data_IF_590295183333
#
_entry.id   IF_590295183333
#
_cell.length_a   1.000
_cell.length_b   1.000
_cell.length_c   1.000
_cell.angle_alpha   90.00
_cell.angle_beta   90.00
_cell.angle_gamma   90.00
#
_symmetry.space_group_name_H-M   'P 1'
#
loop_
_entity.id
_entity.type
_entity.pdbx_description
1 polymer ?
#
# COMPACT_ATOMS: atom_id res chain seq x y z
N UNK A 1 -19.33 -2.33 -25.12
CA UNK A 1 -18.93 -1.45 -23.59
C UNK A 1 -17.84 -2.25 -23.07
N UNK A 2 -16.90 -1.89 -22.73
CA UNK A 2 -15.75 -2.28 -22.62
C UNK A 2 -15.81 -2.45 -20.92
N UNK A 3 -15.57 -3.87 -20.36
CA UNK A 3 -15.35 -4.38 -19.14
C UNK A 3 -14.59 -3.56 -18.34
N UNK A 4 -15.07 -3.51 -17.19
CA UNK A 4 -14.98 -2.43 -16.24
C UNK A 4 -13.23 -2.82 -15.50
N UNK A 5 -13.16 -4.13 -15.57
CA UNK A 5 -11.75 -4.76 -15.14
C UNK A 5 -10.78 -4.79 -16.29
N UNK A 6 -11.29 -4.14 -17.27
CA UNK A 6 -9.91 -4.00 -18.63
C UNK A 6 -9.57 -2.21 -18.46
N UNK A 7 -10.45 -1.46 -16.92
CA UNK A 7 -9.70 -0.17 -16.87
C UNK A 7 -8.55 0.03 -15.69
N UNK A 8 -8.02 0.55 -16.30
CA UNK A 8 -6.46 0.98 -15.78
C UNK A 8 -7.21 1.94 -14.22
N UNK A 9 -6.46 2.08 -13.22
CA UNK A 9 -6.38 2.74 -11.92
C UNK A 9 -6.80 4.04 -12.19
N UNK A 10 -6.09 4.79 -13.46
CA UNK A 10 -6.30 6.15 -13.66
C UNK A 10 -8.24 6.16 -14.08
N UNK A 11 -8.39 5.46 -15.11
CA UNK A 11 -9.19 5.14 -15.71
C UNK A 11 -10.70 5.68 -14.63
N UNK A 12 -10.84 4.27 -13.53
CA UNK A 12 -11.68 4.05 -12.40
C UNK A 12 -11.68 5.23 -11.71
N UNK A 13 -10.42 6.03 -11.09
CA UNK A 13 -10.28 7.18 -10.64
C UNK A 13 -11.18 8.64 -11.35
N UNK A 14 -11.02 8.20 -12.49
CA UNK A 14 -11.64 9.43 -12.81
C UNK A 14 -13.12 9.48 -13.01
N UNK A 15 -13.60 8.13 -13.30
CA UNK A 15 -15.25 7.21 -13.24
C UNK A 15 -15.46 7.68 -11.50
N UNK A 16 -14.89 7.28 -10.75
CA UNK A 16 -14.68 7.62 -9.55
C UNK A 16 -15.19 9.12 -8.85
N UNK A 17 -14.39 10.30 -9.79
CA UNK A 17 -14.61 11.31 -9.40
C UNK A 17 -15.89 12.03 -10.10
N UNK A 18 -16.66 11.22 -10.84
CA UNK A 18 -18.05 11.65 -11.28
C UNK A 18 -18.73 11.23 -11.43
N UNK A 19 -18.95 10.24 -9.75
CA UNK A 19 -19.92 9.88 -9.04
C UNK A 19 -19.94 8.61 -9.57
N UNK A 20 -19.56 7.77 -10.12
CA UNK A 20 -19.45 6.34 -11.12
C UNK A 20 -19.47 5.32 -10.09
N UNK A 21 -20.66 4.49 -9.52
CA UNK A 21 -20.42 3.46 -8.34
C UNK A 21 -20.08 2.10 -8.96
N UNK A 22 -20.23 1.78 -9.86
CA UNK A 22 -19.25 0.71 -11.00
C UNK A 22 -17.76 1.01 -10.71
N UNK A 23 -17.46 2.20 -10.95
CA UNK A 23 -15.72 2.07 -10.63
C UNK A 23 -15.51 1.91 -9.38
N UNK A 24 -15.89 2.59 -8.99
CA UNK A 24 -15.65 2.26 -6.99
C UNK A 24 -15.49 1.15 -6.84
N UNK A 25 -17.01 0.64 -7.17
CA UNK A 25 -16.79 -0.98 -6.85
C UNK A 25 -15.83 -2.27 -7.28
N UNK A 26 -15.51 -1.72 -8.24
CA UNK A 26 -14.24 -2.18 -8.98
C UNK A 26 -13.07 -1.65 -8.14
N UNK A 27 -12.59 -0.64 -7.99
CA UNK A 27 -11.74 -0.16 -7.33
C UNK A 27 -11.63 -0.78 -5.82
N UNK A 28 -12.94 -1.11 -4.78
CA UNK A 28 -13.13 -1.63 -3.68
C UNK A 28 -12.36 -3.13 -3.95
N UNK A 29 -13.35 -3.77 -4.75
CA UNK A 29 -12.98 -5.09 -5.25
C UNK A 29 -10.92 -5.53 -5.66
N UNK A 30 -10.82 -4.51 -6.13
CA UNK A 30 -8.96 -4.79 -6.15
C UNK A 30 -8.31 -4.53 -5.25
N UNK A 31 -8.78 -3.80 -4.26
CA UNK A 31 -7.96 -3.32 -2.71
C UNK A 31 -8.48 -3.78 -1.45
N UNK A 32 -9.61 -4.07 -1.80
CA UNK A 32 -10.10 -4.55 0.05
C UNK A 32 -9.58 -5.73 0.50
N UNK A 33 -8.92 -6.65 0.01
CA UNK A 33 -8.48 -8.06 0.37
C UNK A 33 -6.81 -7.62 0.87
N UNK A 34 -5.97 -6.90 -0.31
CA UNK A 34 -4.81 -6.35 0.14
C UNK A 34 -4.82 -5.54 1.10
N UNK A 35 -5.83 -4.08 1.58
CA UNK A 35 -5.47 -3.48 2.22
C UNK A 35 -5.68 -4.47 3.85
N UNK A 36 -6.86 -5.30 3.92
CA UNK A 36 -7.27 -5.87 5.29
C UNK A 36 -5.60 -6.80 5.67
N UNK A 37 -5.55 -7.20 4.67
CA UNK A 37 -4.39 -7.87 4.66
C UNK A 37 -3.20 -7.38 5.77
N UNK A 38 -2.84 -5.79 5.12
CA UNK A 38 -2.22 -4.52 5.35
C UNK A 38 -2.42 -4.14 6.84
N UNK A 39 -3.92 -4.41 6.95
CA UNK A 39 -4.88 -3.90 8.15
C UNK A 39 -4.74 -4.89 9.52
N UNK A 40 -4.17 -6.37 9.02
CA UNK A 40 -3.68 -7.43 10.15
C UNK A 40 -2.72 -7.17 10.86
N UNK A 41 -1.71 -6.57 10.16
CA UNK A 41 0.00 -6.41 10.61
C UNK A 41 -0.02 -5.56 11.52
N UNK A 42 -1.30 -4.72 11.73
CA UNK A 42 -1.43 -3.53 13.00
C UNK A 42 -2.58 -4.36 14.00
N UNK A 43 -3.55 -4.82 13.83
CA UNK A 43 -4.78 -5.33 14.74
C UNK A 43 -4.67 -6.96 14.79
N UNK A 44 -4.67 -7.26 15.94
CA UNK A 44 -5.02 -8.74 16.04
C UNK A 44 -6.55 -9.18 15.63
N UNK A 45 -7.43 -7.77 16.14
CA UNK A 45 -8.97 -8.38 15.64
C UNK A 45 -9.00 -7.74 14.18
N UNK A 46 -9.56 -8.93 13.88
CA UNK A 46 -10.19 -9.27 12.12
C UNK A 46 -11.13 -7.77 12.08
N UNK A 47 -12.60 -7.58 13.03
CA UNK A 47 -13.58 -7.04 12.97
C UNK A 47 -13.33 -5.61 12.81
N UNK A 48 -12.16 -4.80 13.54
CA UNK A 48 -11.26 -3.98 13.92
C UNK A 48 -10.57 -3.05 12.48
N UNK A 49 -9.99 -4.76 11.87
CA UNK A 49 -9.50 -4.31 10.49
C UNK A 49 -10.29 -3.97 9.68
N UNK A 50 -11.36 -4.61 9.48
CA UNK A 50 -12.50 -4.61 8.44
C UNK A 50 -13.38 -3.51 8.76
N UNK A 51 -13.74 -2.60 9.77
CA UNK A 51 -14.31 -1.75 9.88
C UNK A 51 -13.18 -0.17 9.42
N UNK A 52 -12.02 -0.51 10.00
CA UNK A 52 -10.75 0.40 9.50
C UNK A 52 -10.95 0.43 7.82
N UNK A 53 -10.99 -0.28 7.29
CA UNK A 53 -10.69 -0.57 5.74
C UNK A 53 -12.30 0.34 5.28
N UNK A 54 -13.40 -0.12 5.97
CA UNK A 54 -14.90 -0.03 5.11
C UNK A 54 -14.99 1.72 6.00
N UNK A 55 -14.67 1.91 6.67
CA UNK A 55 -14.33 4.15 6.90
C UNK A 55 -13.37 4.66 6.00
N UNK A 56 -12.22 3.94 5.58
CA UNK A 56 -11.40 4.39 4.91
C UNK A 56 -12.34 4.51 3.27
N UNK A 57 -12.47 3.62 2.74
CA UNK A 57 -13.69 3.13 1.32
C UNK A 57 -14.99 4.79 1.60
N UNK A 58 -15.59 4.55 2.82
CA UNK A 58 -16.62 6.01 3.24
C UNK A 58 -15.77 6.74 2.69
N UNK A 59 -15.04 7.26 3.20
CA UNK A 59 -14.52 8.46 3.25
C UNK A 59 -13.54 9.16 1.71
N UNK A 60 -12.72 7.78 0.89
CA UNK A 60 -12.73 7.83 -0.16
C UNK A 60 -14.19 8.15 -1.61
N UNK A 61 -15.34 7.78 -1.26
CA UNK A 61 -16.47 8.22 -1.66
C UNK A 61 -17.07 9.54 -1.25
N UNK A 62 -16.91 9.87 -0.47
CA UNK A 62 -17.77 11.28 0.20
C UNK A 62 -16.24 12.31 -0.38
N UNK A 63 -15.10 11.81 -0.32
CA UNK A 63 -14.16 12.85 -0.88
C UNK A 63 -13.80 12.89 -2.27
N UNK A 64 -14.70 11.92 -3.18
CA UNK A 64 -14.04 11.59 -4.39
C UNK A 64 -14.01 12.34 -5.13
N UNK A 65 -14.67 13.71 -5.59
CA UNK A 65 -13.88 14.90 -6.42
C UNK A 65 -13.08 15.75 -6.16
N UNK A 66 -12.63 15.07 -5.02
CA UNK A 66 -10.93 15.83 -4.50
C UNK A 66 -9.76 15.40 -4.71
N UNK A 67 -10.26 13.99 -5.94
CA UNK A 67 -9.25 13.46 -5.68
C UNK A 67 -8.19 13.62 -7.13
N UNK A 68 -7.28 13.15 -7.32
CA UNK A 68 -6.72 13.62 -8.54
C UNK A 68 -5.95 12.28 -9.05
N UNK A 69 -6.22 12.24 -10.45
CA UNK A 69 -6.08 11.11 -11.10
C UNK A 69 -4.82 10.70 -11.49
N UNK A 70 -3.94 11.98 -11.46
CA UNK A 70 -2.09 11.94 -12.06
C UNK A 70 -1.59 11.75 -10.77
N UNK A 71 -2.00 11.37 -9.52
CA UNK A 71 -1.95 10.79 -7.91
C UNK A 71 -2.12 9.21 -7.74
N UNK A 72 -0.73 8.59 -7.45
CA UNK A 72 -1.21 7.45 -6.69
C UNK A 72 -2.12 6.70 -6.30
N UNK A 73 -3.37 5.97 -6.24
CA UNK A 73 -4.36 6.01 -5.85
C UNK A 73 -4.12 4.97 -4.37
N UNK A 74 -3.57 3.74 -5.30
CA UNK A 74 -2.78 2.43 -4.19
C UNK A 74 -1.91 3.38 -3.05
N UNK A 75 -1.67 4.55 -3.40
CA UNK A 75 -0.83 4.81 -1.97
C UNK A 75 -1.22 5.66 -1.42
N UNK A 76 -2.15 6.25 -1.80
CA UNK A 76 -3.05 7.28 -1.25
C UNK A 76 -4.04 5.99 -0.05
N UNK A 77 -4.99 4.82 -0.30
CA UNK A 77 -5.56 4.23 0.01
C UNK A 77 -4.09 3.42 1.34
N UNK A 78 -3.32 3.00 0.96
CA UNK A 78 -2.76 2.21 2.32
C UNK A 78 -2.24 3.48 3.06
N UNK A 79 -1.77 4.29 2.89
CA UNK A 79 -1.51 5.45 3.79
C UNK A 79 -2.64 5.71 4.66
N UNK A 80 -3.90 5.90 3.76
CA UNK A 80 -5.28 6.30 4.72
C UNK A 80 -5.47 5.22 5.44
N UNK A 81 -5.09 4.13 5.29
CA UNK A 81 -5.17 3.16 6.72
C UNK A 81 -4.26 3.03 7.72
N UNK A 82 -2.58 3.20 6.78
CA UNK A 82 -1.90 3.61 8.50
C UNK A 82 -2.11 4.43 9.09
N UNK A 83 -2.56 5.88 8.25
CA UNK A 83 -2.67 7.03 9.33
C UNK A 83 -3.93 7.00 10.34
N UNK A 84 -5.03 6.25 9.94
CA UNK A 84 -6.40 5.75 10.51
C UNK A 84 -6.00 5.02 11.90
N UNK A 85 -4.78 3.55 11.42
CA UNK A 85 -4.20 2.76 12.36
C UNK A 85 -3.45 3.58 13.60
N UNK A 86 -2.58 4.45 13.10
CA UNK A 86 -2.04 5.29 13.96
C UNK A 86 -2.27 5.66 15.11
N UNK A 87 -3.93 6.51 14.92
CA UNK A 87 -4.32 7.60 15.14
C UNK A 87 -5.15 6.64 15.88
N UNK A 88 -5.83 5.63 15.83
CA UNK A 88 -6.54 4.40 16.85
C UNK A 88 -5.83 4.37 17.98
N UNK A 89 -4.90 3.92 17.57
CA UNK A 89 -3.12 3.34 18.28
C UNK A 89 -2.95 4.62 19.38
N UNK A 90 -2.63 5.41 18.79
CA UNK A 90 -2.51 6.66 19.84
C UNK A 90 -3.70 7.43 20.91
N UNK A 91 -5.19 6.99 20.20
CA UNK A 91 -6.04 7.93 20.98
C UNK A 91 -6.31 6.37 22.26
N UNK A 92 -5.70 4.84 21.97
CA UNK A 92 -6.33 4.19 22.61
C UNK A 92 -4.89 4.27 23.89
N UNK A 93 -3.94 4.75 23.43
CA UNK A 93 -2.99 4.99 25.03
C UNK A 93 -3.18 6.07 25.61
N UNK A 94 -3.82 7.22 24.54
CA UNK A 94 -3.96 8.44 25.28
C UNK A 94 -5.49 8.20 26.34
N UNK A 95 -6.40 7.33 26.15
CA UNK A 95 -7.12 6.79 26.89
C UNK A 95 -6.75 6.27 27.97
N UNK A 96 -5.85 6.03 28.31
CA UNK A 96 -4.69 5.55 29.44
C UNK A 96 -3.97 6.17 30.17
N UNK A 97 -3.90 7.51 29.38
CA UNK A 97 -3.15 9.01 30.22
C UNK A 97 -3.98 10.20 29.67
N UNK A 98 -4.32 10.63 30.68
CA UNK A 98 -5.59 12.17 30.38
C UNK A 98 -4.23 13.11 30.15
N UNK A 99 -4.27 13.75 28.35
CA UNK A 99 -3.99 14.85 28.44
C UNK A 99 -4.08 14.83 27.04
N UNK A 100 -5.03 15.69 26.58
CA UNK A 100 -5.72 16.21 24.91
C UNK A 100 -5.06 17.33 24.46
N UNK A 101 -4.69 16.80 23.41
CA UNK A 101 -3.92 18.13 22.10
C UNK A 101 -5.25 18.19 21.09
N UNK A 102 -5.76 19.23 20.23
CA UNK A 102 -6.92 19.34 19.69
C UNK A 102 -6.25 19.30 18.20
N UNK A 103 -6.92 18.03 17.81
CA UNK A 103 -7.48 17.72 16.41
C UNK A 103 -7.10 18.25 15.28
N UNK A 104 -7.52 19.79 15.13
CA UNK A 104 -8.24 20.51 14.19
C UNK A 104 -6.82 21.32 13.27
N UNK A 105 -5.16 20.91 13.74
CA UNK A 105 -3.90 21.68 13.34
C UNK A 105 -3.39 20.70 12.33
N UNK A 106 -3.97 19.17 12.38
CA UNK A 106 -3.05 17.98 11.27
C UNK A 106 -3.56 18.18 10.51
N UNK A 107 -5.24 18.57 9.87
CA UNK A 107 -5.55 18.69 8.57
C UNK A 107 -4.68 18.94 7.22
N UNK A 108 -4.85 20.23 7.35
CA UNK A 108 -3.95 20.93 6.51
C UNK A 108 -2.75 21.30 6.32
N UNK A 109 -1.77 20.30 7.17
CA UNK A 109 -0.56 20.13 6.62
C UNK A 109 0.05 19.19 5.99
N UNK A 110 -0.72 18.19 5.63
CA UNK A 110 0.17 16.95 5.53
C UNK A 110 0.04 16.65 3.91
N UNK A 111 0.06 17.24 2.92
CA UNK A 111 -0.42 17.23 1.84
C UNK A 111 0.88 17.36 0.71
N UNK A 112 1.52 18.14 0.98
CA UNK A 112 2.57 18.93 0.05
C UNK A 112 4.20 18.17 0.97
N UNK A 113 3.92 18.02 1.94
CA UNK A 113 5.09 16.99 2.94
C UNK A 113 5.44 15.71 2.73
N UNK A 114 3.76 14.76 2.70
CA UNK A 114 3.37 14.11 2.29
C UNK A 114 4.17 13.44 0.93
N UNK A 115 3.99 14.56 -0.06
CA UNK A 115 3.97 14.11 -1.74
C UNK A 115 5.63 13.70 -1.60
N UNK A 116 6.35 14.47 -1.51
CA UNK A 116 8.03 14.93 -1.14
C UNK A 116 8.04 13.49 -0.66
N UNK A 117 7.78 13.41 0.50
CA UNK A 117 8.62 12.10 1.26
C UNK A 117 8.03 10.94 -0.04
N UNK A 118 6.64 10.56 -0.45
CA UNK A 118 6.41 9.79 -1.08
C UNK A 118 7.57 9.13 -2.54
N UNK A 119 7.86 10.21 -2.86
CA UNK A 119 8.82 9.91 -4.12
C UNK A 119 10.29 9.70 -3.33
N UNK A 120 10.79 10.54 -2.47
CA UNK A 120 12.20 9.98 -1.93
C UNK A 120 12.42 8.51 -1.13
N UNK A 121 10.90 8.84 -0.58
CA UNK A 121 10.28 6.58 -0.45
C UNK A 121 10.65 6.14 -1.51
N UNK A 122 10.04 5.85 -2.18
CA UNK A 122 9.75 5.43 -3.33
C UNK A 122 11.48 4.95 -4.60
N UNK A 123 12.14 6.22 -4.63
CA UNK A 123 13.40 6.50 -5.07
C UNK A 123 14.03 5.59 -4.44
N UNK A 124 14.09 5.66 -3.15
CA UNK A 124 15.03 4.90 -1.83
C UNK A 124 14.78 3.51 -2.62
N UNK A 125 13.61 2.96 -2.07
CA UNK A 125 13.03 1.44 -2.29
C UNK A 125 13.32 1.09 -3.92
N UNK A 126 13.68 2.14 -5.07
CA UNK A 126 14.49 1.57 -6.12
C UNK A 126 15.86 1.11 -6.38
N UNK A 127 16.43 2.21 -5.74
CA UNK A 127 17.84 1.81 -5.18
C UNK A 127 18.15 1.18 -4.43
N UNK A 128 17.22 0.50 -3.61
CA UNK A 128 17.84 -0.84 -2.76
C UNK A 128 17.39 -2.17 -3.15
N UNK A 129 16.46 -1.99 -4.25
CA UNK A 129 15.89 -2.94 -4.84
C UNK A 129 16.75 -3.36 -6.20
N UNK A 130 17.31 -1.88 -6.59
CA UNK A 130 18.73 -2.13 -7.70
C UNK A 130 19.90 -3.07 -6.92
N UNK A 131 20.71 -2.74 -5.48
CA UNK A 131 21.17 -3.21 -4.30
C UNK A 131 21.20 -5.06 -4.30
N UNK A 132 20.36 -5.18 -4.35
CA UNK A 132 19.86 -6.63 -4.24
C UNK A 132 20.94 -6.86 -5.51
N UNK A 133 21.72 -8.77 -4.80
CA UNK A 133 22.24 -9.57 -5.86
C UNK A 133 21.52 -9.92 -7.44
N UNK A 134 22.07 -10.02 -8.72
CA UNK A 134 21.28 -9.54 -9.79
C UNK A 134 19.88 -10.89 -9.93
N UNK A 135 20.26 -12.08 -9.63
CA UNK A 135 19.11 -12.87 -9.27
C UNK A 135 18.11 -12.72 -8.30
N UNK A 136 18.10 -12.09 -7.47
CA UNK A 136 16.87 -11.88 -6.00
C UNK A 136 16.30 -10.84 -7.31
N UNK A 137 17.18 -9.73 -7.51
CA UNK A 137 16.74 -8.33 -7.78
C UNK A 137 15.65 -9.03 -9.09
N UNK A 138 16.10 -9.43 -10.46
CA UNK A 138 15.34 -10.12 -11.21
C UNK A 138 13.75 -10.71 -10.79
N UNK A 139 13.80 -11.51 -10.18
CA UNK A 139 12.67 -12.50 -9.53
C UNK A 139 12.10 -11.68 -8.52
N UNK A 140 12.54 -10.94 -7.97
CA UNK A 140 11.91 -9.69 -6.85
C UNK A 140 11.07 -8.79 -8.34
N UNK A 141 11.64 -8.16 -9.32
CA UNK A 141 10.96 -7.41 -10.02
C UNK A 141 9.94 -8.22 -11.13
N UNK A 142 10.27 -9.39 -11.14
CA UNK A 142 9.38 -10.09 -11.79
C UNK A 142 7.74 -10.72 -11.14
N UNK A 143 8.30 -10.86 -9.75
CA UNK A 143 7.09 -11.44 -8.59
C UNK A 143 6.05 -10.15 -8.53
N UNK A 144 6.61 -9.06 -8.39
CA UNK A 144 6.05 -7.65 -7.98
C UNK A 144 6.20 -6.36 -8.78
N UNK A 145 6.65 -6.38 -9.60
CA UNK A 145 6.47 -5.09 -10.48
C UNK A 145 5.23 -5.76 -11.89
N UNK A 146 5.95 -7.23 -12.54
CA UNK A 146 5.38 -7.65 -13.60
C UNK A 146 3.91 -8.48 -13.47
N UNK A 147 3.74 -9.25 -11.83
CA UNK A 147 2.87 -10.23 -11.14
C UNK A 147 3.07 -11.06 -11.18
N UNK A 148 4.16 -11.70 -11.68
CA UNK A 148 4.34 -13.16 -12.43
C UNK A 148 4.33 -13.72 -11.36
N UNK A 149 3.35 -15.28 -11.77
CA UNK A 149 3.56 -16.43 -10.73
C UNK A 149 4.85 -16.62 -10.45
N UNK A 150 5.36 -18.17 -8.95
CA UNK A 150 6.94 -18.56 -9.04
C UNK A 150 6.80 -19.46 -10.48
N UNK A 151 5.66 -20.29 -10.73
CA UNK A 151 6.07 -21.24 -11.98
C UNK A 151 6.27 -20.50 -12.82
N UNK A 152 5.25 -19.42 -13.58
CA UNK A 152 5.86 -18.72 -15.02
C UNK A 152 7.51 -17.96 -14.65
N UNK A 153 8.03 -17.17 -13.69
CA UNK A 153 9.01 -16.82 -13.15
C UNK A 153 10.84 -17.99 -13.49
N UNK A 154 9.89 -19.07 -12.91
CA UNK A 154 10.65 -20.48 -13.00
C UNK A 154 11.00 -20.67 -14.11
N UNK A 155 9.89 -21.21 -14.98
CA UNK A 155 10.27 -21.19 -16.35
C UNK A 155 10.75 -19.72 -17.48
N UNK A 156 10.41 -18.34 -16.96
CA UNK A 156 10.72 -17.49 -17.73
C UNK A 156 12.54 -17.51 -17.55
N UNK A 157 12.99 -17.57 -16.52
CA UNK A 157 14.60 -17.59 -15.57
C UNK A 157 15.77 -18.49 -15.75
N UNK A 158 14.84 -20.11 -16.60
CA UNK A 158 15.26 -21.59 -16.10
C UNK A 158 15.59 -21.92 -15.27
N UNK A 159 14.83 -21.15 -13.89
CA UNK A 159 14.80 -21.89 -12.98
C UNK A 159 13.56 -23.02 -12.14
N UNK A 160 14.44 -23.38 -11.07
CA UNK A 160 13.18 -24.51 -9.98
C UNK A 160 12.52 -23.18 -9.31
N UNK A 161 11.18 -23.95 -9.35
CA UNK A 161 10.29 -22.90 -8.60
C UNK A 161 10.59 -22.78 -7.12
N UNK A 162 11.19 -23.89 -6.45
CA UNK A 162 12.10 -23.76 -5.17
C UNK A 162 12.72 -22.88 -4.95
N UNK A 163 13.76 -22.62 -6.15
CA UNK A 163 15.17 -21.98 -6.67
C UNK A 163 14.37 -19.89 -6.44
N UNK A 164 13.41 -20.15 -6.98
CA UNK A 164 12.45 -18.45 -7.11
C UNK A 164 11.86 -18.25 -5.90
N UNK A 165 11.51 -19.57 -5.08
CA UNK A 165 10.86 -19.27 -3.62
C UNK A 165 11.93 -18.53 -3.24
N UNK A 166 13.15 -19.43 -2.86
CA UNK A 166 14.24 -19.14 -2.22
C UNK A 166 14.97 -17.50 -2.38
N UNK A 167 14.42 -17.31 -3.62
CA UNK A 167 15.57 -16.08 -4.13
C UNK A 167 14.47 -14.50 -3.76
N UNK A 168 13.04 -15.28 -3.68
CA UNK A 168 12.25 -14.29 -2.99
C UNK A 168 12.32 -14.40 -1.71
N UNK A 169 12.37 -15.45 -0.99
CA UNK A 169 12.87 -14.84 0.40
C UNK A 169 13.98 -14.25 0.56
N UNK A 170 15.13 -14.40 0.22
CA UNK A 170 16.18 -13.70 0.55
C UNK A 170 16.35 -12.26 -0.23
N UNK A 171 15.42 -11.84 -1.07
CA UNK A 171 15.17 -10.61 -1.56
C UNK A 171 14.14 -9.74 -0.20
N UNK A 172 13.04 -10.54 -0.29
CA UNK A 172 12.51 -9.94 1.03
C UNK A 172 13.05 -9.37 2.20
N UNK A 173 13.86 -10.82 2.78
CA UNK A 173 14.35 -9.93 3.90
C UNK A 173 15.73 -9.60 4.04
N UNK A 174 16.18 -9.46 3.10
CA UNK A 174 17.56 -8.30 2.55
C UNK A 174 16.77 -7.16 2.67
N UNK A 175 15.50 -6.61 2.43
CA UNK A 175 14.51 -5.35 1.74
C UNK A 175 14.26 -5.32 3.37
N UNK A 176 13.26 -5.92 3.88
CA UNK A 176 12.93 -6.13 5.12
C UNK A 176 14.43 -5.21 6.51
N UNK A 177 14.99 -6.25 6.10
CA UNK A 177 16.57 -5.95 7.34
C UNK A 177 16.81 -4.48 7.24
N UNK A 178 16.77 -3.43 5.88
CA UNK A 178 17.59 -2.29 5.59
C UNK A 178 15.91 -1.64 5.92
N UNK A 179 14.93 -1.37 5.63
CA UNK A 179 13.75 -0.40 5.68
C UNK A 179 13.24 -0.44 7.24
N UNK A 180 13.27 -1.69 8.07
CA UNK A 180 13.01 -1.64 9.19
C UNK A 180 13.93 -0.65 10.13
N UNK A 181 15.45 -0.91 9.86
CA UNK A 181 16.06 0.05 10.61
C UNK A 181 16.42 1.68 10.17
N UNK A 182 15.35 1.94 9.15
CA UNK A 182 15.29 3.58 8.74
C UNK A 182 14.29 3.94 8.66
N UNK A 183 13.40 3.86 9.35
CA UNK A 183 12.18 4.32 10.33
C UNK A 183 10.96 3.21 10.02
N UNK A 184 10.28 3.91 10.57
CA UNK A 184 8.60 3.07 11.08
C UNK A 184 7.71 3.55 9.49
N UNK A 185 7.96 4.27 8.75
CA UNK A 185 7.68 4.71 7.55
C UNK A 185 7.87 3.86 6.85
N UNK A 186 9.36 3.82 5.99
CA UNK A 186 9.92 2.97 5.62
C UNK A 186 9.34 1.28 5.73
N UNK A 187 9.20 0.71 6.69
CA UNK A 187 8.37 -0.49 7.00
C UNK A 187 6.91 -0.50 6.46
N UNK A 188 6.31 0.63 6.22
CA UNK A 188 4.73 0.72 5.93
C UNK A 188 5.34 0.79 4.05
N UNK A 189 5.77 1.07 3.67
CA UNK A 189 6.09 1.60 2.47
C UNK A 189 6.49 0.08 1.91
N UNK A 190 7.45 -0.61 2.69
CA UNK A 190 8.00 -1.88 1.99
C UNK A 190 6.40 -3.19 1.75
N UNK A 191 5.48 -2.83 2.83
CA UNK A 191 4.01 -3.70 3.15
C UNK A 191 3.34 -3.29 1.78
N UNK A 192 3.61 -1.88 1.21
CA UNK A 192 2.64 -1.36 0.54
C UNK A 192 3.27 -2.15 -1.22
N UNK A 193 4.27 -2.02 -1.21
CA UNK A 193 4.70 -2.68 -2.04
C UNK A 193 4.93 -4.22 -2.50
N UNK A 194 5.09 -5.03 -1.01
CA UNK A 194 5.17 -6.04 -1.38
C UNK A 194 3.99 -6.94 -0.74
N UNK A 195 3.58 -7.02 -0.36
CA UNK A 195 1.98 -7.27 -0.37
C UNK A 195 0.81 -6.91 -1.30
#
# INVERSE_FOLDING_TARGET
VRPLLDYSERELVILLRQGDRKAFDELYSRYIHKLLGFAYTFLTNKEEAEETVQEIFIKIWEKRRKFNENRNFKAYLFLSVKNHLLNKIRNEKRKCSLEAIPMEKMVNSYTAIEQLSFQELESATFKLIESLPNIQQQVFTLRRMEGLSNAEIATKMNLSKRTVEHHLYLATKALKEVLLHKSSVYSCFFIILFF
#
